data_IF_979906231370
#
_entry.id   IF_979906231370
#
_cell.length_a   1.000
_cell.length_b   1.000
_cell.length_c   1.000
_cell.angle_alpha   90.00
_cell.angle_beta   90.00
_cell.angle_gamma   90.00
#
_symmetry.space_group_name_H-M   'P 1'
#
loop_
_entity.id
_entity.type
_entity.pdbx_description
1 polymer ?
#
# COMPACT_ATOMS: atom_id res chain seq x y z
N UNK A 1 17.38 0.43 1.09
CA UNK A 1 16.23 0.49 0.92
C UNK A 1 15.39 0.80 -0.25
N UNK A 2 14.65 -0.07 -0.77
CA UNK A 2 14.07 0.31 -2.07
C UNK A 2 12.63 0.98 -2.09
N UNK A 3 12.97 2.41 -2.39
CA UNK A 3 11.06 3.21 -2.22
C UNK A 3 10.97 3.22 -3.98
N UNK A 4 9.63 2.73 -3.78
CA UNK A 4 8.63 3.22 -5.25
C UNK A 4 7.49 4.31 -5.20
N UNK A 5 7.81 4.64 -6.59
CA UNK A 5 6.59 5.85 -6.35
C UNK A 5 4.92 4.73 -6.91
N UNK A 6 3.81 4.88 -6.12
CA UNK A 6 2.66 4.33 -6.60
C UNK A 6 1.84 6.08 -7.42
N UNK A 7 1.29 5.84 -8.88
CA UNK A 7 0.45 6.66 -8.90
C UNK A 7 -0.76 6.09 -9.02
N UNK A 8 -2.09 6.91 -8.14
CA UNK A 8 -3.49 6.51 -8.44
C UNK A 8 -4.11 7.73 -8.30
N UNK A 9 -5.19 7.41 -9.67
CA UNK A 9 -5.55 8.37 -10.30
C UNK A 9 -7.25 8.29 -9.96
N UNK A 10 -7.91 8.95 -8.90
CA UNK A 10 -8.66 9.06 -8.61
C UNK A 10 -10.10 10.50 -8.57
N UNK A 11 -10.96 9.99 -9.46
CA UNK A 11 -12.37 10.82 -9.44
C UNK A 11 -11.52 12.48 -10.36
N UNK A 12 -10.18 12.36 -11.21
CA UNK A 12 -10.03 13.36 -11.76
C UNK A 12 -8.91 14.00 -11.03
N UNK A 13 -8.03 13.67 -9.74
CA UNK A 13 -6.84 14.22 -9.07
C UNK A 13 -6.26 12.79 -9.10
N UNK A 14 -4.73 13.14 -9.18
CA UNK A 14 -3.82 12.11 -9.15
C UNK A 14 -2.78 12.12 -8.64
N UNK A 15 -3.06 11.54 -7.08
CA UNK A 15 -2.12 11.01 -6.64
C UNK A 15 -0.71 10.45 -5.93
N UNK A 16 0.12 11.32 -6.12
CA UNK A 16 1.36 10.36 -6.11
C UNK A 16 2.10 10.13 -4.74
N UNK A 17 2.20 8.72 -4.48
CA UNK A 17 2.42 8.24 -3.45
C UNK A 17 3.71 7.59 -3.69
N UNK A 18 4.85 7.26 -2.66
CA UNK A 18 5.90 6.94 -2.53
C UNK A 18 5.69 5.92 -0.80
N UNK A 19 6.32 4.56 -1.64
CA UNK A 19 6.03 3.50 -0.88
C UNK A 19 7.33 3.12 -0.13
N UNK A 20 7.94 2.75 0.70
CA UNK A 20 9.17 2.35 1.17
C UNK A 20 8.86 1.17 2.62
N UNK A 21 9.42 0.29 1.93
CA UNK A 21 9.83 -0.98 3.02
C UNK A 21 10.75 -0.57 4.28
N UNK A 22 9.93 -0.53 5.35
CA UNK A 22 10.48 -0.28 6.77
C UNK A 22 10.90 -1.64 7.38
N UNK A 23 12.01 -2.19 7.51
CA UNK A 23 11.76 -2.98 8.33
C UNK A 23 12.70 -2.87 9.96
N UNK A 24 11.76 -1.76 10.62
CA UNK A 24 12.43 -1.69 11.52
C UNK A 24 12.01 -3.23 13.16
N UNK A 25 13.39 -3.24 13.58
CA UNK A 25 13.64 -4.46 14.15
C UNK A 25 12.72 -4.71 15.37
N UNK A 26 11.82 -3.31 15.98
CA UNK A 26 10.75 -3.46 17.11
C UNK A 26 9.49 -2.85 16.74
N UNK A 27 8.44 -3.74 16.74
CA UNK A 27 7.49 -4.29 16.54
C UNK A 27 7.37 -4.25 14.58
N UNK A 28 6.76 -5.72 14.90
CA UNK A 28 6.60 -7.07 13.93
C UNK A 28 5.00 -6.11 12.82
N UNK A 29 4.97 -4.99 12.81
CA UNK A 29 3.50 -4.51 12.41
C UNK A 29 3.00 -3.11 11.66
N UNK A 30 4.27 -2.48 11.32
CA UNK A 30 3.36 -1.94 9.85
C UNK A 30 5.13 -1.44 9.31
N UNK A 31 5.08 -2.62 8.50
CA UNK A 31 6.39 -2.85 7.43
C UNK A 31 6.20 -1.80 6.22
N UNK A 32 5.27 -1.38 5.60
CA UNK A 32 5.32 -0.66 4.46
C UNK A 32 4.63 0.53 4.79
N UNK A 33 5.51 1.76 4.87
CA UNK A 33 5.08 3.16 4.90
C UNK A 33 4.96 4.35 3.31
N UNK A 34 3.59 4.50 3.56
CA UNK A 34 3.56 5.56 2.46
C UNK A 34 3.31 6.92 2.76
N UNK A 35 4.04 7.60 2.03
CA UNK A 35 4.07 9.30 1.93
C UNK A 35 3.58 9.92 0.92
N UNK A 36 2.72 11.41 -0.09
CA UNK A 36 2.18 11.53 -0.36
C UNK A 36 2.84 13.32 -0.10
N UNK A 37 3.98 13.88 -1.58
CA UNK A 37 4.45 14.68 -1.39
C UNK A 37 5.49 15.00 0.09
N UNK A 38 6.16 13.84 0.09
CA UNK A 38 6.82 13.77 1.46
C UNK A 38 6.64 14.05 3.01
N UNK A 39 5.16 13.96 2.27
CA UNK A 39 4.70 13.64 4.53
C UNK A 39 4.01 12.41 4.80
N UNK A 40 3.89 11.84 5.34
CA UNK A 40 3.40 10.62 5.98
C UNK A 40 2.05 10.68 6.03
N UNK A 41 1.14 9.86 4.82
CA UNK A 41 0.13 9.79 4.90
C UNK A 41 -0.57 8.11 5.44
N UNK A 42 0.24 7.29 5.57
CA UNK A 42 -0.39 5.77 5.55
C UNK A 42 0.61 4.74 5.73
N UNK A 43 0.17 4.03 6.29
CA UNK A 43 1.34 2.84 6.75
C UNK A 43 0.23 1.36 6.72
N UNK A 44 0.93 0.34 5.78
CA UNK A 44 0.71 -1.09 5.99
C UNK A 44 1.33 -2.13 6.67
N UNK A 45 0.61 -3.03 6.56
CA UNK A 45 1.48 -4.54 7.31
C UNK A 45 0.78 -5.81 6.52
N UNK A 46 1.72 -6.42 6.64
CA UNK A 46 1.66 -7.85 6.03
C UNK A 46 0.94 -8.75 7.36
N UNK A 47 -0.77 -9.08 6.75
CA UNK A 47 -1.28 -10.27 8.63
C UNK A 47 -0.42 -11.17 8.10
N UNK A 48 -1.07 -12.30 8.68
CA UNK A 48 -0.77 -13.79 8.97
C UNK A 48 -0.66 -14.43 7.84
N UNK A 49 -1.92 -13.93 6.36
CA UNK A 49 -2.47 -14.69 5.26
C UNK A 49 -1.65 -13.69 4.44
N UNK A 50 -0.49 -13.15 4.49
CA UNK A 50 0.76 -12.08 3.07
C UNK A 50 -0.42 -11.25 2.89
N UNK A 51 -1.14 -10.93 3.20
CA UNK A 51 -2.18 -9.76 2.70
C UNK A 51 -2.14 -8.46 3.61
N UNK A 52 -1.37 -7.61 2.64
CA UNK A 52 -1.69 -5.70 3.25
C UNK A 52 -3.03 -5.78 3.66
N UNK A 53 -2.63 -4.92 5.05
CA UNK A 53 -3.89 -4.16 6.01
C UNK A 53 -3.50 -2.75 6.26
N UNK A 54 -3.66 -1.99 6.20
CA UNK A 54 -3.72 -0.83 6.74
C UNK A 54 -3.39 -0.67 7.94
N UNK A 55 -1.96 -0.30 8.76
CA UNK A 55 -1.63 -0.34 9.85
C UNK A 55 -2.09 1.13 9.93
N UNK A 56 -1.92 2.17 9.79
CA UNK A 56 -2.34 3.61 10.09
C UNK A 56 -2.49 4.28 8.98
N UNK A 57 -3.72 5.32 9.33
CA UNK A 57 -4.00 6.10 8.18
C UNK A 57 -4.14 7.79 8.88
N UNK A 58 -3.15 8.48 9.19
CA UNK A 58 -2.85 9.84 9.59
C UNK A 58 -3.62 10.57 8.82
N UNK A 59 -2.88 10.52 7.52
CA UNK A 59 -3.46 11.65 6.19
C UNK A 59 -4.85 11.28 6.19
N UNK A 60 -5.47 10.33 6.70
CA UNK A 60 -6.90 10.58 6.58
C UNK A 60 -7.46 10.33 5.15
N UNK A 61 -6.62 9.43 4.26
CA UNK A 61 -6.52 9.11 2.45
C UNK A 61 -7.94 8.11 2.89
N UNK A 62 -8.76 8.24 1.76
CA UNK A 62 -10.07 7.41 1.30
C UNK A 62 -9.49 5.62 1.35
N UNK A 63 -10.54 5.25 1.92
CA UNK A 63 -10.38 3.86 1.78
C UNK A 63 -10.45 3.55 0.77
N UNK A 64 -11.10 3.56 -0.69
CA UNK A 64 -10.87 2.93 -1.52
C UNK A 64 -9.49 3.47 -2.06
N UNK A 65 -8.67 5.02 -1.54
CA UNK A 65 -7.26 4.60 -2.36
C UNK A 65 -5.95 3.99 -1.60
N UNK A 66 -6.83 3.69 0.00
CA UNK A 66 -5.98 2.77 0.69
C UNK A 66 -6.22 1.30 0.04
N UNK A 67 -6.89 1.05 -0.11
CA UNK A 67 -7.13 -0.71 -1.06
C UNK A 67 -6.24 -0.63 -2.22
N UNK A 68 -6.51 0.80 -3.45
CA UNK A 68 -5.43 0.76 -3.99
C UNK A 68 -4.15 0.56 -4.16
N UNK A 69 -3.73 1.10 -2.97
CA UNK A 69 -2.14 1.38 -2.65
C UNK A 69 -1.48 -0.04 -1.94
N UNK A 70 -2.64 -0.65 -1.09
CA UNK A 70 -2.38 -2.64 -0.85
C UNK A 70 -2.35 -2.79 -2.20
N UNK A 71 -3.31 -3.12 -2.89
CA UNK A 71 -3.23 -3.69 -4.68
C UNK A 71 -2.16 -3.86 -5.16
N UNK A 72 -1.82 -2.44 -5.36
CA UNK A 72 -0.60 -1.89 -6.33
C UNK A 72 0.48 -2.79 -5.30
N UNK A 73 0.80 -2.16 -4.22
CA UNK A 73 2.35 -3.08 -3.65
C UNK A 73 1.91 -4.24 -3.68
N UNK A 74 0.92 -4.74 -3.20
CA UNK A 74 0.55 -6.86 -3.57
C UNK A 74 1.32 -6.97 -5.06
N UNK A 75 0.45 -6.26 -5.89
CA UNK A 75 1.08 -6.36 -7.28
C UNK A 75 2.28 -6.07 -7.69
N UNK A 76 3.55 -5.35 -7.07
CA UNK A 76 4.95 -5.15 -7.27
C UNK A 76 5.69 -6.29 -6.69
N UNK A 77 5.20 -7.00 -5.18
CA UNK A 77 5.40 -8.09 -4.84
C UNK A 77 5.39 -9.56 -4.91
N UNK A 78 6.24 -9.98 -6.06
CA UNK A 78 5.39 -11.17 -7.13
C UNK A 78 5.83 -12.23 -6.00
N UNK A 79 6.18 -12.62 -4.96
CA UNK A 79 5.25 -13.35 -3.86
C UNK A 79 4.14 -13.44 -3.61
N UNK A 80 3.11 -12.46 -3.84
CA UNK A 80 1.59 -13.10 -2.96
C UNK A 80 0.66 -13.01 -4.02
N UNK A 81 0.78 -13.61 -5.39
CA UNK A 81 -0.16 -13.68 -6.64
C UNK A 81 -0.97 -15.40 -5.80
N UNK A 82 -1.64 -15.37 -5.15
CA UNK A 82 -3.34 -15.80 -5.49
C UNK A 82 -3.91 -15.23 -6.43
N UNK A 83 -4.39 -15.86 -7.24
CA UNK A 83 -4.62 -14.97 -8.94
C UNK A 83 -6.23 -15.03 -8.60
N UNK A 84 -6.95 -14.37 -7.74
CA UNK A 84 -8.34 -14.57 -7.26
C UNK A 84 -8.76 -12.84 -8.02
N UNK A 85 -8.15 -11.75 -8.11
CA UNK A 85 -8.64 -10.16 -8.63
C UNK A 85 -8.95 -10.08 -10.07
N UNK A 86 -8.55 -11.20 -10.81
CA UNK A 86 -8.66 -11.55 -12.47
C UNK A 86 -9.97 -12.04 -12.72
N UNK A 87 -10.61 -12.13 -11.85
CA UNK A 87 -12.08 -12.89 -12.10
C UNK A 87 -13.60 -11.49 -11.81
N UNK A 88 -13.57 -10.52 -11.97
CA UNK A 88 -14.30 -9.32 -11.74
C UNK A 88 -14.40 -8.71 -12.76
N UNK A 89 -14.24 -9.03 -14.36
CA UNK A 89 -14.86 -8.60 -15.50
C UNK A 89 -15.07 -9.49 -16.70
N UNK A 90 -16.26 -9.66 -16.71
CA UNK A 90 -16.69 -10.90 -17.61
C UNK A 90 -18.33 -10.65 -17.74
#
# INVERSE_FOLDING_TARGET
MENYAITISKDKEVHHFEVGEYAHHDDTKCKFRVFENGSFVASFEPDNHDFLHICQNPGNVDEEVLHLLADKIEAHHPHGMNDNVRKLKL
#
